data_IF_719103971075
#
_entry.id   IF_719103971075
#
_cell.length_a   1.000
_cell.length_b   1.000
_cell.length_c   1.000
_cell.angle_alpha   90.00
_cell.angle_beta   90.00
_cell.angle_gamma   90.00
#
_symmetry.space_group_name_H-M   'P 1'
#
loop_
_entity.id
_entity.type
_entity.pdbx_description
1 polymer ?
#
# COMPACT_ATOMS: atom_id res chain seq x y z
N UNK A 1 -22.20 -12.71 -7.11
CA UNK A 1 -21.81 -12.82 -6.22
C UNK A 1 -21.21 -13.97 -5.62
N UNK A 2 -20.56 -14.67 -7.19
CA UNK A 2 -20.47 -16.66 -6.95
C UNK A 2 -18.59 -16.77 -6.78
N UNK A 3 -18.03 -15.09 -6.39
CA UNK A 3 -16.45 -15.34 -6.39
C UNK A 3 -15.85 -14.83 -5.08
N UNK A 4 -16.34 -14.35 -4.21
CA UNK A 4 -16.15 -13.96 -3.03
C UNK A 4 -15.57 -15.02 -2.12
N UNK A 5 -16.57 -16.79 -1.83
CA UNK A 5 -15.79 -17.91 -1.32
C UNK A 5 -14.82 -18.06 -1.31
N UNK A 6 -14.65 -18.36 -3.12
CA UNK A 6 -13.22 -18.58 -3.32
C UNK A 6 -12.37 -17.96 -2.70
N UNK A 7 -12.33 -16.02 -2.83
CA UNK A 7 -11.40 -15.40 -2.58
C UNK A 7 -11.02 -15.82 -0.89
N UNK A 8 -11.94 -15.71 -0.27
CA UNK A 8 -11.45 -16.36 1.08
C UNK A 8 -11.06 -17.69 1.76
N UNK A 9 -11.68 -18.70 1.07
CA UNK A 9 -11.14 -20.13 0.85
C UNK A 9 -9.05 -19.72 0.34
N UNK A 10 -9.24 -19.13 -0.71
CA UNK A 10 -7.41 -18.65 -0.78
C UNK A 10 -6.63 -18.16 -0.18
N UNK A 11 -7.25 -16.81 0.40
CA UNK A 11 -6.67 -16.34 1.76
C UNK A 11 -6.68 -17.10 2.96
N UNK A 12 -7.37 -18.22 3.55
CA UNK A 12 -7.37 -19.36 4.45
C UNK A 12 -6.28 -20.06 4.11
N UNK A 13 -5.91 -20.61 2.93
CA UNK A 13 -5.20 -21.52 2.63
C UNK A 13 -3.93 -21.44 2.52
N UNK A 14 -3.45 -20.41 1.38
CA UNK A 14 -2.50 -19.94 0.68
C UNK A 14 -2.12 -18.11 1.33
N UNK A 15 -2.76 -17.63 1.67
CA UNK A 15 -2.39 -16.44 2.73
C UNK A 15 -2.62 -15.30 1.68
N UNK A 16 -2.98 -15.95 0.52
CA UNK A 16 -3.34 -14.63 -0.61
C UNK A 16 -4.16 -15.10 -1.69
N UNK A 17 -4.51 -13.98 -2.20
CA UNK A 17 -5.50 -14.79 -3.13
C UNK A 17 -5.62 -13.05 -4.53
N UNK A 18 -5.76 -13.42 -5.79
CA UNK A 18 -5.96 -12.53 -6.69
C UNK A 18 -7.26 -12.37 -7.25
N UNK A 19 -7.55 -11.08 -7.42
CA UNK A 19 -8.65 -10.26 -8.11
C UNK A 19 -8.53 -9.49 -9.13
N UNK A 20 -8.71 -9.96 -10.44
CA UNK A 20 -8.33 -9.58 -11.69
C UNK A 20 -9.49 -8.24 -12.12
N UNK A 21 -9.17 -7.74 -12.53
CA UNK A 21 -10.27 -6.67 -13.52
C UNK A 21 -10.84 -5.53 -12.48
N UNK A 22 -10.05 -5.55 -11.28
CA UNK A 22 -10.74 -3.93 -10.60
C UNK A 22 -10.33 -2.78 -10.92
N UNK A 23 -9.67 -2.50 -12.36
CA UNK A 23 -9.53 -1.58 -12.49
C UNK A 23 -9.77 -1.53 -14.39
N UNK A 24 -10.70 -0.11 -15.03
CA UNK A 24 -10.54 -0.95 -16.03
C UNK A 24 -9.42 0.07 -17.02
N UNK A 25 -9.33 -0.25 -18.41
CA UNK A 25 -7.82 0.63 -18.36
C UNK A 25 -7.92 1.76 -18.65
N UNK A 26 -9.34 2.47 -18.70
CA UNK A 26 -9.70 3.62 -18.91
C UNK A 26 -8.92 4.05 -17.13
N UNK A 27 -9.26 4.04 -15.90
CA UNK A 27 -8.55 4.26 -14.90
C UNK A 27 -7.15 3.79 -14.85
N UNK A 28 -6.62 3.08 -15.25
CA UNK A 28 -5.26 2.62 -15.61
C UNK A 28 -4.52 3.59 -16.29
N UNK A 29 -4.78 4.10 -17.01
CA UNK A 29 -4.20 5.39 -18.06
C UNK A 29 -4.64 6.77 -16.89
N UNK A 30 -5.30 6.69 -16.55
CA UNK A 30 -5.56 8.30 -15.90
C UNK A 30 -4.57 7.55 -14.56
N UNK A 31 -4.91 7.21 -13.84
CA UNK A 31 -3.63 6.70 -12.81
C UNK A 31 -2.33 6.77 -12.95
N UNK A 32 -1.67 6.16 -14.46
CA UNK A 32 -0.56 6.34 -15.05
C UNK A 32 0.07 7.38 -15.10
N UNK A 33 -1.08 8.43 -16.08
CA UNK A 33 -0.74 9.97 -16.21
C UNK A 33 -0.66 10.76 -15.24
N UNK A 34 -1.27 10.56 -14.22
CA UNK A 34 -0.95 11.45 -12.58
C UNK A 34 0.28 10.87 -12.39
N UNK A 35 0.69 9.39 -12.13
CA UNK A 35 2.12 9.22 -12.11
C UNK A 35 3.31 9.31 -12.68
N UNK A 36 2.59 9.84 -13.96
CA UNK A 36 4.19 10.45 -15.16
C UNK A 36 4.56 12.19 -14.59
N UNK A 37 3.49 12.90 -14.21
CA UNK A 37 3.39 14.22 -13.57
C UNK A 37 4.50 14.38 -12.59
N UNK A 38 4.65 13.49 -11.89
CA UNK A 38 5.22 13.42 -10.70
C UNK A 38 6.22 13.81 -10.37
N UNK A 39 6.94 14.79 -9.92
CA UNK A 39 8.23 15.25 -9.78
C UNK A 39 8.73 14.47 -8.66
N UNK A 40 10.27 14.30 -8.25
CA UNK A 40 10.98 14.63 -7.24
C UNK A 40 10.60 15.62 -6.28
N UNK A 41 9.93 15.73 -5.04
CA UNK A 41 9.95 17.07 -4.79
C UNK A 41 10.29 17.12 -2.86
N UNK A 42 11.05 15.65 -2.75
CA UNK A 42 11.52 16.20 -1.06
C UNK A 42 12.31 14.46 -0.71
N UNK A 43 12.26 14.48 0.60
CA UNK A 43 13.03 13.48 1.05
C UNK A 43 12.12 12.10 1.00
N UNK A 44 10.93 12.16 1.40
CA UNK A 44 9.75 11.17 0.85
C UNK A 44 10.13 10.42 -0.80
N UNK A 45 10.33 11.35 -1.49
CA UNK A 45 10.86 10.54 -2.64
C UNK A 45 12.44 10.18 -3.03
N UNK A 46 12.37 9.08 -3.15
CA UNK A 46 14.05 7.95 -3.56
C UNK A 46 13.99 8.27 -5.27
N UNK A 47 14.85 8.32 -5.26
CA UNK A 47 15.65 8.36 -6.75
C UNK A 47 16.83 8.34 -6.91
N UNK A 48 17.00 6.80 -7.54
CA UNK A 48 18.48 6.25 -8.06
C UNK A 48 18.27 6.51 -9.71
N UNK A 49 19.46 6.06 -10.39
CA UNK A 49 18.96 6.05 -11.99
C UNK A 49 18.09 4.32 -12.37
N UNK A 50 18.10 3.51 -11.31
CA UNK A 50 17.48 2.30 -11.41
C UNK A 50 16.48 2.08 -10.23
N UNK A 51 15.90 3.34 -9.71
CA UNK A 51 15.06 3.36 -8.61
C UNK A 51 14.01 4.67 -8.50
N UNK A 52 12.76 4.62 -8.38
CA UNK A 52 11.93 5.90 -8.17
C UNK A 52 10.76 5.47 -7.16
N UNK A 53 11.15 5.60 -5.94
CA UNK A 53 10.26 5.27 -4.58
C UNK A 53 9.38 6.69 -3.94
N UNK A 54 8.13 6.64 -3.45
CA UNK A 54 7.77 7.26 -2.96
C UNK A 54 6.84 6.71 -2.18
N UNK A 55 7.87 7.15 -1.05
CA UNK A 55 7.14 6.92 0.79
C UNK A 55 6.25 7.49 1.13
N UNK A 56 5.12 7.09 1.95
CA UNK A 56 4.04 7.88 2.03
C UNK A 56 3.03 8.41 0.73
N UNK A 57 2.68 7.68 0.29
CA UNK A 57 2.61 7.61 -1.19
C UNK A 57 1.34 8.73 -1.81
N UNK A 58 0.53 8.28 -0.15
CA UNK A 58 -0.83 9.35 -0.21
C UNK A 58 -0.83 10.63 0.54
N UNK A 59 0.18 10.55 0.98
CA UNK A 59 0.39 12.13 1.61
C UNK A 59 0.89 12.66 0.82
N UNK A 60 1.86 12.57 -0.23
CA UNK A 60 2.72 13.30 -1.30
C UNK A 60 1.83 13.31 -2.04
N UNK A 61 0.74 12.05 -2.60
CA UNK A 61 0.16 12.60 -3.68
C UNK A 61 -1.06 12.04 -3.48
N UNK A 62 -2.19 13.03 -2.72
CA UNK A 62 -3.25 12.70 -2.35
C UNK A 62 -4.33 12.63 -3.25
N UNK A 63 -4.35 13.63 -4.54
CA UNK A 63 -4.90 13.21 -5.51
C UNK A 63 -5.16 12.07 -6.08
N UNK A 64 -4.53 11.02 -5.84
CA UNK A 64 -4.20 9.83 -6.85
C UNK A 64 -4.68 8.65 -5.41
N UNK A 65 -5.42 9.42 -4.48
CA UNK A 65 -5.76 8.54 -2.95
C UNK A 65 -7.18 7.64 -3.52
N UNK A 66 -8.76 8.68 -4.15
CA UNK A 66 -9.55 8.27 -4.91
C UNK A 66 -9.06 7.19 -6.39
N UNK A 67 -8.49 7.80 -6.85
CA UNK A 67 -7.78 7.12 -8.18
C UNK A 67 -7.73 5.63 -7.68
N UNK A 68 -6.62 5.10 -7.01
CA UNK A 68 -6.47 4.14 -6.64
C UNK A 68 -7.28 3.45 -5.66
N UNK A 69 -7.42 3.57 -4.26
CA UNK A 69 -8.46 3.28 -2.99
C UNK A 69 -9.94 3.85 -3.41
N UNK A 70 -10.16 3.19 -4.47
CA UNK A 70 -11.58 3.68 -5.02
C UNK A 70 -13.06 2.71 -4.38
N UNK A 71 -14.15 2.88 -5.01
CA UNK A 71 -15.17 2.01 -4.09
C UNK A 71 -14.88 0.85 -4.40
N UNK A 72 -14.29 0.42 -5.41
CA UNK A 72 -13.92 -0.84 -6.23
C UNK A 72 -13.28 -1.66 -4.71
N UNK A 73 -12.06 -1.21 -4.88
CA UNK A 73 -11.32 -1.52 -4.27
C UNK A 73 -11.19 -1.32 -2.79
N UNK A 74 -12.14 -0.50 -2.32
CA UNK A 74 -13.32 -0.77 -0.75
C UNK A 74 -13.76 -1.97 -0.49
N UNK A 75 -14.84 -1.89 -1.87
CA UNK A 75 -15.94 -3.09 -1.26
C UNK A 75 -15.24 -4.28 -1.45
N UNK A 76 -13.95 -4.56 -2.34
CA UNK A 76 -13.54 -6.21 -2.13
C UNK A 76 -12.77 -5.83 -0.62
N UNK A 77 -11.88 -4.92 -0.29
CA UNK A 77 -11.80 -4.96 1.27
C UNK A 77 -12.98 -5.41 2.00
N UNK A 78 -13.77 -4.44 2.13
CA UNK A 78 -14.92 -4.67 2.90
C UNK A 78 -15.64 -6.21 2.88
N UNK A 79 -15.83 -6.31 1.66
CA UNK A 79 -16.23 -7.55 1.66
C UNK A 79 -15.59 -9.18 1.79
N UNK A 80 -14.13 -8.96 1.68
CA UNK A 80 -13.11 -9.74 2.53
C UNK A 80 -13.19 -9.67 3.85
N UNK A 81 -13.29 -8.74 4.45
CA UNK A 81 -12.68 -8.63 6.13
C UNK A 81 -13.69 -7.44 7.13
N UNK A 82 -14.19 -7.06 6.36
CA UNK A 82 -14.97 -5.74 7.38
C UNK A 82 -14.79 -4.36 6.70
N UNK A 83 -16.07 -3.94 6.83
CA UNK A 83 -15.86 -2.42 6.99
C UNK A 83 -15.35 -2.10 7.72
N UNK A 84 -14.52 -1.85 8.71
CA UNK A 84 -13.63 -1.08 9.32
C UNK A 84 -11.86 -0.82 9.03
N UNK A 85 -12.01 -1.80 7.62
CA UNK A 85 -10.65 -1.37 7.39
C UNK A 85 -10.23 -0.52 6.91
N UNK A 86 -9.03 0.13 7.09
CA UNK A 86 -8.73 1.46 6.38
C UNK A 86 -6.94 1.60 5.91
N UNK A 87 -6.61 2.00 4.85
CA UNK A 87 -4.92 2.94 4.74
C UNK A 87 -4.33 3.49 6.04
N UNK A 88 -3.54 2.20 6.43
CA UNK A 88 -2.46 2.72 7.35
C UNK A 88 -1.36 2.94 6.68
N UNK A 89 -0.96 2.70 5.46
CA UNK A 89 0.72 2.48 4.95
C UNK A 89 0.68 2.66 3.23
N UNK A 90 1.08 3.63 2.93
CA UNK A 90 0.84 3.61 1.28
C UNK A 90 2.61 3.99 0.57
N UNK A 91 3.03 3.30 -0.18
CA UNK A 91 4.18 3.19 -0.82
C UNK A 91 4.35 3.00 -2.36
N UNK A 92 4.86 3.93 -3.18
CA UNK A 92 4.86 3.43 -4.57
C UNK A 92 6.43 3.28 -4.85
N UNK A 93 6.53 2.36 -6.03
CA UNK A 93 7.52 1.53 -6.85
C UNK A 93 7.61 1.68 -7.98
N UNK A 94 8.54 2.30 -8.59
CA UNK A 94 9.02 2.43 -10.55
C UNK A 94 10.32 1.61 -10.46
N UNK A 95 10.60 0.51 -11.13
CA UNK A 95 11.70 -0.67 -11.41
C UNK A 95 11.35 -1.20 -12.18
N UNK A 96 12.30 -0.54 -12.89
CA UNK A 96 12.75 -0.70 -14.24
C UNK A 96 13.28 -2.04 -14.01
N UNK A 97 13.50 -3.10 -15.39
CA UNK A 97 14.11 -4.10 -15.37
C UNK A 97 15.39 -4.46 -14.72
N UNK A 98 16.10 -3.89 -14.95
CA UNK A 98 17.90 -3.87 -14.95
C UNK A 98 17.88 -3.27 -13.31
N UNK A 99 16.99 -3.39 -12.10
CA UNK A 99 16.78 -2.41 -11.21
C UNK A 99 16.34 -3.57 -9.97
N UNK A 100 16.26 -4.75 -10.17
CA UNK A 100 16.04 -5.83 -9.10
C UNK A 100 17.30 -5.86 -8.20
N UNK A 101 16.85 -5.37 -7.13
CA UNK A 101 17.48 -6.10 -5.65
C UNK A 101 16.87 -7.03 -5.50
N UNK A 102 17.44 -7.87 -4.48
CA UNK A 102 17.01 -9.00 -3.66
C UNK A 102 15.78 -8.32 -2.56
N UNK A 103 14.78 -8.99 -2.21
CA UNK A 103 13.83 -8.76 -0.94
C UNK A 103 14.40 -10.20 -0.53
N UNK A 104 14.64 -10.24 0.68
CA UNK A 104 14.99 -11.05 1.72
C UNK A 104 13.11 -11.57 2.35
N UNK A 105 13.03 -12.89 2.53
CA UNK A 105 11.56 -13.11 3.18
C UNK A 105 11.44 -12.52 4.35
N UNK A 106 10.54 -12.02 4.46
CA UNK A 106 10.27 -11.11 5.76
C UNK A 106 8.46 -11.08 5.73
N UNK A 107 7.74 -10.77 7.05
CA UNK A 107 6.36 -10.26 7.12
C UNK A 107 6.06 -8.73 7.42
N UNK A 108 5.35 -8.64 6.74
CA UNK A 108 5.21 -7.05 6.92
C UNK A 108 4.03 -6.73 7.67
N UNK A 109 4.60 -6.26 9.50
CA UNK A 109 3.79 -6.24 10.64
C UNK A 109 3.89 -4.83 10.91
N UNK A 110 4.42 -4.20 10.57
CA UNK A 110 4.71 -2.44 10.98
C UNK A 110 3.80 -1.59 10.51
N UNK A 111 2.82 -0.90 11.03
CA UNK A 111 1.93 -0.03 10.53
C UNK A 111 2.15 1.60 10.81
N UNK A 112 2.00 2.58 10.14
CA UNK A 112 2.23 3.74 10.27
C UNK A 112 1.01 4.53 11.71
N UNK A 113 1.51 5.15 12.25
CA UNK A 113 0.51 5.91 13.00
C UNK A 113 0.85 7.27 13.24
N UNK A 114 0.17 8.49 13.42
CA UNK A 114 -0.15 9.76 13.15
C UNK A 114 0.80 10.18 14.69
N UNK A 115 0.95 9.65 15.88
CA UNK A 115 1.62 9.90 17.09
C UNK A 115 1.95 8.48 18.05
N UNK A 116 2.81 8.45 18.55
CA UNK A 116 3.31 7.76 19.08
C UNK A 116 2.25 7.96 20.88
N UNK A 117 2.21 6.47 21.10
CA UNK A 117 1.17 6.81 22.22
C UNK A 117 1.72 5.47 23.04
N UNK A 118 1.08 5.02 24.22
CA UNK A 118 1.71 4.22 25.61
C UNK A 118 0.22 3.23 25.13
N UNK A 119 0.50 2.08 24.57
CA UNK A 119 -0.75 0.90 24.29
C UNK A 119 -0.26 -0.66 24.21
N UNK A 120 -0.94 -1.31 25.15
CA UNK A 120 -0.03 -2.93 25.66
C UNK A 120 0.45 -3.34 24.27
N UNK A 121 1.16 -4.07 24.49
CA UNK A 121 1.43 -4.89 23.35
C UNK A 121 1.86 -4.19 22.11
N UNK A 122 1.99 -2.78 21.97
CA UNK A 122 2.34 -2.10 20.64
C UNK A 122 3.78 -1.70 20.46
N UNK A 123 4.34 -2.09 19.49
CA UNK A 123 6.05 -2.52 19.82
C UNK A 123 6.66 -3.07 18.87
N UNK A 124 8.09 -3.41 18.24
CA UNK A 124 9.05 -2.33 18.39
C UNK A 124 8.11 -0.64 17.75
N UNK A 125 9.10 0.36 18.30
CA UNK A 125 8.58 1.91 17.94
C UNK A 125 9.88 2.77 16.96
N UNK A 126 9.49 3.09 15.96
CA UNK A 126 10.34 3.76 14.71
C UNK A 126 10.11 5.12 14.38
N UNK A 127 10.76 6.12 14.04
CA UNK A 127 10.54 6.76 13.17
C UNK A 127 11.28 7.10 12.36
N UNK A 128 10.81 7.40 11.29
CA UNK A 128 11.19 7.79 9.69
C UNK A 128 10.82 8.65 9.02
N UNK A 129 11.51 9.74 8.85
CA UNK A 129 10.91 11.26 7.66
C UNK A 129 9.87 11.60 8.29
N UNK A 130 9.47 11.60 10.00
CA UNK A 130 8.31 12.11 10.87
C UNK A 130 7.19 11.12 10.73
N UNK A 131 7.03 9.88 10.29
CA UNK A 131 6.16 9.35 10.01
C UNK A 131 6.70 7.72 11.50
N UNK A 132 5.69 7.61 12.31
CA UNK A 132 5.88 6.80 12.91
C UNK A 132 5.59 5.21 12.74
N UNK A 133 6.32 4.28 12.98
CA UNK A 133 5.96 3.18 12.32
C UNK A 133 5.73 2.04 13.94
N UNK A 134 5.07 1.24 14.10
CA UNK A 134 4.79 0.68 14.83
C UNK A 134 4.01 -0.68 14.41
N UNK A 135 4.67 -2.12 15.50
CA UNK A 135 3.87 -3.27 14.76
C UNK A 135 3.07 -3.63 16.62
N UNK A 136 1.54 -3.60 15.83
CA UNK A 136 0.55 -3.82 16.86
C UNK A 136 0.80 -5.39 17.49
N UNK A 137 0.03 -5.25 18.57
CA UNK A 137 -0.20 -6.98 18.70
C UNK A 137 -0.92 -8.26 17.84
N UNK A 138 0.45 -9.26 17.79
CA UNK A 138 0.23 -10.48 16.62
C UNK A 138 -0.94 -11.21 17.53
#
# INVERSE_FOLDING_TARGET
MQGLNLHRDNLSRDGYTIVNDVYTGAEITVIGERLAEVQATNANFRQTTDLFAIRQFFKELPQLYHLVFNEKLKSIAASLFGAEYFVVKSIYFDKPGNSNWFVAYHQDLTISVDKKAEAPGYGPWTVKQGQFGVQPPI
#
